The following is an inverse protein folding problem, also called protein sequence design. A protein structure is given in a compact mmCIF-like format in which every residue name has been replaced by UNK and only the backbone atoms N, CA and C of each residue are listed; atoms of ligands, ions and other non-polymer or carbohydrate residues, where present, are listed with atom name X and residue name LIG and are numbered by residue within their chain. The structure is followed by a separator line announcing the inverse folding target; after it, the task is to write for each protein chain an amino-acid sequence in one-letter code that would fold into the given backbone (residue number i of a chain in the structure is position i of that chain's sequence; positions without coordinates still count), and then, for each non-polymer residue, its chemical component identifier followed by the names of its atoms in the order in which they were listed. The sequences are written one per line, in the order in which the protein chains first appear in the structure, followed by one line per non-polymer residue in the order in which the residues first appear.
data_IF_211190635745
#
_entry.id   IF_211190635745
#
_cell.length_a   1.000
_cell.length_b   1.000
_cell.length_c   1.000
_cell.angle_alpha   90.00
_cell.angle_beta   90.00
_cell.angle_gamma   90.00
#
_symmetry.space_group_name_H-M   'P 1'
#
loop_
_entity.id
_entity.type
_entity.pdbx_description
1 polymer ?
#
# COMPACT_ATOMS: atom_id res chain seq x y z
N UNK A 1 5.09 39.13 6.96
CA UNK A 1 3.49 38.59 6.31
C UNK A 1 3.84 38.26 5.04
N UNK A 2 4.72 38.42 3.95
CA UNK A 2 4.79 38.57 2.62
C UNK A 2 5.19 37.05 2.12
N UNK A 3 5.51 36.20 2.75
CA UNK A 3 6.11 34.95 3.12
C UNK A 3 4.95 34.54 3.16
N UNK A 4 3.68 34.73 4.31
CA UNK A 4 3.26 33.95 4.88
C UNK A 4 1.79 33.98 3.54
N UNK A 5 1.86 35.06 3.16
CA UNK A 5 0.68 35.48 2.00
C UNK A 5 1.14 34.22 0.60
N UNK A 6 2.38 34.01 0.25
CA UNK A 6 2.60 33.34 -0.64
C UNK A 6 2.93 31.42 -0.23
N UNK A 7 2.96 31.69 1.29
CA UNK A 7 2.94 30.24 1.44
C UNK A 7 1.29 30.02 1.43
N UNK A 8 0.52 30.51 1.99
CA UNK A 8 -1.51 30.61 1.62
C UNK A 8 -1.74 30.44 0.25
N UNK A 9 -0.76 30.87 -0.81
CA UNK A 9 -1.43 30.88 -2.14
C UNK A 9 -1.23 30.01 -2.82
N UNK A 10 0.45 29.26 -2.73
CA UNK A 10 0.95 27.83 -2.92
C UNK A 10 -0.11 26.80 -2.66
N UNK A 11 -0.54 26.55 -0.64
CA UNK A 11 -1.56 26.15 -0.27
C UNK A 11 -2.84 25.36 -1.10
N UNK A 12 -3.21 26.36 -1.96
CA UNK A 12 -4.86 26.59 -2.53
C UNK A 12 -4.75 26.66 -3.79
N UNK A 13 -3.01 26.73 -4.75
CA UNK A 13 -3.04 26.38 -6.09
C UNK A 13 -2.81 25.19 -6.35
N UNK A 14 -2.04 24.07 -5.64
CA UNK A 14 -1.27 22.72 -5.84
C UNK A 14 -2.22 22.07 -5.55
N UNK A 15 -2.79 21.15 -6.48
CA UNK A 15 -3.46 19.67 -6.98
C UNK A 15 -2.65 18.67 -6.62
N UNK A 16 -3.35 18.80 -4.66
CA UNK A 16 -2.32 17.69 -3.96
C UNK A 16 -2.48 16.30 -4.30
N UNK A 17 -3.27 16.33 -5.24
CA UNK A 17 -3.43 14.83 -5.81
C UNK A 17 -3.26 14.77 -7.03
N UNK A 18 -2.49 15.63 -7.65
CA UNK A 18 -2.60 15.43 -8.87
C UNK A 18 -1.10 14.39 -8.76
N UNK A 19 -0.98 13.57 -10.24
CA UNK A 19 -0.10 12.86 -10.61
C UNK A 19 1.59 13.17 -10.57
N UNK A 20 1.73 14.63 -10.96
CA UNK A 20 2.93 15.34 -10.73
C UNK A 20 3.78 15.52 -9.05
N UNK A 21 2.50 15.43 -7.93
CA UNK A 21 2.69 16.12 -7.21
C UNK A 21 2.69 14.57 -6.06
N UNK A 22 1.38 14.13 -5.79
CA UNK A 22 1.36 13.15 -4.72
C UNK A 22 1.74 11.99 -4.76
N UNK A 23 1.93 11.34 -5.74
CA UNK A 23 2.96 10.10 -5.56
C UNK A 23 4.78 10.23 -5.36
N UNK A 24 5.11 11.11 -5.92
CA UNK A 24 6.59 11.74 -5.67
C UNK A 24 6.91 12.15 -4.40
N UNK A 25 5.30 12.86 -3.90
CA UNK A 25 5.95 13.47 -2.10
C UNK A 25 5.29 12.33 -1.48
N UNK A 26 4.46 11.20 -1.64
CA UNK A 26 5.20 10.35 -0.62
C UNK A 26 5.62 9.15 -0.73
N UNK A 27 6.26 9.40 -1.86
CA UNK A 27 7.67 8.22 -2.00
C UNK A 27 8.93 9.23 -1.38
N UNK A 28 9.04 10.29 -1.06
CA UNK A 28 10.13 11.24 -0.51
C UNK A 28 9.84 11.18 0.96
N UNK A 29 8.48 11.49 1.14
CA UNK A 29 8.19 11.34 2.58
C UNK A 29 8.43 9.94 3.11
N UNK A 30 8.13 8.57 2.73
CA UNK A 30 8.68 7.61 2.98
C UNK A 30 9.77 7.39 3.34
N UNK A 31 10.41 7.70 2.56
CA UNK A 31 12.17 7.16 2.53
C UNK A 31 12.95 8.51 3.34
N UNK A 32 12.18 9.81 3.32
CA UNK A 32 12.84 10.79 4.07
C UNK A 32 12.44 9.98 5.50
N UNK A 33 11.48 9.66 6.06
CA UNK A 33 11.43 9.36 7.31
C UNK A 33 12.22 8.32 7.92
N UNK A 34 12.58 7.32 6.93
CA UNK A 34 13.29 6.38 7.55
C UNK A 34 14.87 6.59 7.21
N UNK A 35 15.64 7.74 7.57
CA UNK A 35 16.37 8.48 7.94
C UNK A 35 16.43 8.50 9.25
N UNK A 36 15.59 8.81 10.42
CA UNK A 36 15.42 8.45 11.59
C UNK A 36 15.15 7.06 11.97
N UNK A 37 16.63 6.30 11.55
CA UNK A 37 16.69 4.76 12.02
C UNK A 37 17.46 4.18 13.39
N UNK A 38 17.56 4.99 13.96
CA UNK A 38 18.22 5.31 15.69
C UNK A 38 18.97 4.01 15.59
N UNK A 39 19.93 3.78 14.53
CA UNK A 39 20.98 2.89 14.36
C UNK A 39 20.43 1.24 14.33
N UNK A 40 19.21 1.12 13.47
CA UNK A 40 18.34 0.01 13.34
C UNK A 40 19.68 -0.31 11.52
N UNK A 41 19.57 0.65 10.95
CA UNK A 41 20.51 0.50 9.59
C UNK A 41 21.26 -0.39 9.78
N UNK A 42 22.30 0.54 10.99
CA UNK A 42 23.36 -0.24 10.95
C UNK A 42 23.78 -1.48 11.65
N UNK A 43 22.84 -1.68 12.48
CA UNK A 43 22.59 -3.32 13.17
C UNK A 43 22.05 -4.34 11.98
N UNK A 44 21.57 -4.22 11.20
CA UNK A 44 21.01 -4.91 10.18
C UNK A 44 21.90 -5.00 9.03
N UNK A 45 23.64 -4.10 9.09
CA UNK A 45 24.66 -4.22 8.17
C UNK A 45 23.60 -3.66 6.75
N UNK A 46 22.86 -2.03 6.76
CA UNK A 46 21.92 -2.37 5.86
C UNK A 46 22.75 -1.20 4.51
N UNK A 47 24.22 -1.38 4.54
CA UNK A 47 25.09 -0.40 3.38
C UNK A 47 24.48 -0.02 1.72
N UNK A 48 23.83 -1.18 1.49
CA UNK A 48 23.97 -0.70 -0.09
C UNK A 48 23.06 0.50 -0.41
N UNK A 49 23.66 1.63 -1.25
CA UNK A 49 22.99 2.97 -1.97
C UNK A 49 21.28 2.67 -2.74
N UNK A 50 20.21 2.91 -1.80
CA UNK A 50 19.53 3.06 -2.00
C UNK A 50 18.73 4.75 -2.82
N UNK A 51 19.42 5.49 -2.84
CA UNK A 51 19.45 6.47 -3.71
C UNK A 51 19.29 6.77 -4.97
N UNK A 52 20.09 5.95 -5.49
CA UNK A 52 20.40 5.83 -7.08
C UNK A 52 18.93 4.86 -7.44
N UNK A 53 18.17 3.93 -6.66
CA UNK A 53 16.97 3.50 -7.01
C UNK A 53 15.76 4.22 -6.63
N UNK A 54 15.61 5.22 -6.20
CA UNK A 54 14.45 6.00 -5.43
C UNK A 54 14.83 7.26 -6.79
N UNK A 55 16.03 7.62 -6.91
CA UNK A 55 16.21 8.99 -7.76
C UNK A 55 15.44 8.64 -9.58
N UNK A 56 16.39 7.17 -9.85
CA UNK A 56 16.19 6.50 -11.40
C UNK A 56 14.56 6.24 -11.41
N UNK A 57 13.79 5.92 -10.22
CA UNK A 57 12.40 5.67 -10.52
C UNK A 57 11.43 6.85 -10.55
N UNK A 58 12.32 7.66 -9.33
CA UNK A 58 11.21 9.19 -9.72
C UNK A 58 11.53 9.75 -10.96
N UNK A 59 12.68 9.66 -11.27
CA UNK A 59 12.87 10.47 -12.87
C UNK A 59 12.05 9.56 -14.07
N UNK A 60 11.73 8.71 -13.96
CA UNK A 60 11.48 7.76 -14.78
C UNK A 60 9.61 7.79 -14.65
N UNK A 61 8.97 7.67 -13.50
CA UNK A 61 8.02 8.02 -13.32
C UNK A 61 7.26 9.78 -13.67
N UNK A 62 8.49 10.83 -13.26
CA UNK A 62 7.84 12.22 -13.80
C UNK A 62 8.19 12.25 -15.14
N UNK A 63 9.02 11.60 -16.36
CA UNK A 63 9.23 11.21 -17.34
C UNK A 63 7.40 10.97 -18.01
N UNK A 64 7.81 9.79 -18.00
CA UNK A 64 6.28 9.14 -17.93
C UNK A 64 4.52 9.84 -17.61
N UNK A 65 4.82 10.47 -16.78
CA UNK A 65 3.41 11.75 -16.43
C UNK A 65 3.87 12.98 -17.23
N UNK A 66 5.12 13.42 -17.62
CA UNK A 66 5.59 13.88 -18.21
C UNK A 66 4.95 14.30 -19.71
N UNK A 67 5.33 12.86 -20.82
CA UNK A 67 4.87 12.70 -21.39
C UNK A 67 3.25 12.52 -21.82
N UNK A 68 3.00 11.52 -21.02
CA UNK A 68 1.41 11.26 -20.79
C UNK A 68 0.45 12.88 -21.14
N UNK A 69 0.61 13.65 -20.00
CA UNK A 69 -0.11 15.29 -20.37
C UNK A 69 0.23 15.75 -20.91
N UNK A 70 1.31 15.64 -21.67
CA UNK A 70 1.83 16.74 -22.64
C UNK A 70 0.80 16.53 -24.47
N UNK A 71 0.89 14.93 -23.88
CA UNK A 71 -0.13 14.17 -25.28
C UNK A 71 -1.30 14.22 -25.08
N UNK A 72 -1.50 14.15 -23.58
CA UNK A 72 -3.54 14.41 -23.25
C UNK A 72 -3.51 12.68 -23.63
N UNK A 73 -2.67 11.69 -23.52
CA UNK A 73 -3.46 10.32 -23.52
C UNK A 73 -4.07 9.62 -22.34
N UNK A 74 -5.02 9.17 -22.92
CA UNK A 74 -5.94 8.59 -22.03
C UNK A 74 -6.02 6.66 -22.53
N UNK A 75 -6.84 5.82 -21.27
CA UNK A 75 -7.44 4.48 -21.72
C UNK A 75 -7.95 4.39 -23.19
N UNK A 76 -7.91 3.80 -23.95
CA UNK A 76 -8.99 3.39 -25.06
C UNK A 76 -9.82 2.84 -24.38
N UNK A 77 -11.41 3.10 -25.53
CA UNK A 77 -12.38 2.58 -24.94
C UNK A 77 -12.29 1.18 -25.17
N UNK A 78 -12.41 -0.02 -24.11
CA UNK A 78 -12.33 -1.28 -24.67
C UNK A 78 -13.78 -1.89 -25.48
N UNK A 79 -14.89 -0.91 -25.93
CA UNK A 79 -15.93 -1.64 -27.09
C UNK A 79 -16.94 -2.14 -26.09
N UNK A 80 -16.79 -2.26 -24.59
CA UNK A 80 -17.55 -2.76 -23.66
C UNK A 80 -18.88 -1.89 -23.38
N UNK A 81 -19.14 -0.90 -24.16
CA UNK A 81 -20.33 0.17 -23.98
C UNK A 81 -21.69 -0.74 -23.51
N UNK A 82 -21.83 -1.90 -23.86
CA UNK A 82 -23.26 -2.63 -23.81
C UNK A 82 -23.49 -3.24 -22.22
N UNK A 83 -22.32 -3.17 -21.37
CA UNK A 83 -22.51 -3.41 -20.20
C UNK A 83 -22.71 -2.00 -19.45
N UNK A 84 -22.53 -1.21 -19.78
CA UNK A 84 -22.47 0.36 -18.99
C UNK A 84 -23.85 0.23 -18.44
N UNK A 85 -23.86 0.82 -16.87
CA UNK A 85 -24.75 0.45 -15.78
C UNK A 85 -24.74 -0.66 -14.89
N UNK A 86 -24.09 -1.76 -15.92
CA UNK A 86 -24.64 -3.05 -15.18
C UNK A 86 -23.14 -3.84 -14.37
N UNK A 87 -22.56 -2.61 -14.33
CA UNK A 87 -21.05 -2.59 -13.42
C UNK A 87 -21.22 -2.92 -11.97
N UNK A 88 -22.37 -2.19 -11.38
CA UNK A 88 -22.90 -2.28 -9.74
C UNK A 88 -23.36 -3.36 -9.38
N UNK A 89 -24.38 -4.37 -10.49
CA UNK A 89 -24.38 -5.53 -10.08
C UNK A 89 -23.59 -6.49 -10.15
N UNK A 90 -22.46 -5.87 -10.63
CA UNK A 90 -21.20 -7.41 -10.48
C UNK A 90 -20.60 -6.87 -8.77
N UNK A 91 -20.62 -5.27 -8.97
CA UNK A 91 -20.05 -5.07 -7.29
C UNK A 91 -20.90 -5.72 -5.92
N UNK A 92 -22.56 -5.48 -6.01
CA UNK A 92 -23.24 -6.48 -5.41
C UNK A 92 -23.01 -8.10 -5.40
N UNK A 93 -22.76 -8.72 -5.98
CA UNK A 93 -22.44 -10.22 -5.95
C UNK A 93 -21.20 -10.20 -5.42
N UNK A 94 -20.18 -9.47 -5.59
CA UNK A 94 -18.70 -9.53 -4.94
C UNK A 94 -18.69 -9.16 -3.96
N UNK A 95 -19.73 -8.21 -3.42
CA UNK A 95 -20.07 -7.37 -1.69
C UNK A 95 -20.68 -8.95 -1.01
N UNK A 96 -21.79 -9.56 -2.14
CA UNK A 96 -22.57 -10.67 -1.22
C UNK A 96 -21.38 -12.06 -0.92
N UNK A 97 -20.69 -12.21 -2.31
CA UNK A 97 -19.76 -13.34 -1.87
C UNK A 97 -18.44 -13.48 -0.79
N UNK A 98 -18.50 -11.76 -0.53
CA UNK A 98 -17.38 -10.99 0.49
C UNK A 98 -18.01 -11.27 1.98
N UNK A 99 -19.07 -10.79 2.02
CA UNK A 99 -20.22 -10.76 3.33
C UNK A 99 -20.03 -12.47 3.58
N UNK A 100 -20.74 -13.22 3.01
CA UNK A 100 -20.81 -14.70 2.92
C UNK A 100 -19.60 -15.01 3.86
N UNK A 101 -18.64 -14.86 2.78
CA UNK A 101 -17.17 -15.38 3.46
C UNK A 101 -16.71 -14.84 5.06
N UNK A 102 -17.03 -13.87 5.04
CA UNK A 102 -16.44 -13.12 6.64
C UNK A 102 -17.41 -13.32 7.59
N UNK A 103 -18.52 -13.93 7.04
CA UNK A 103 -19.57 -14.39 8.18
C UNK A 103 -18.83 -16.12 8.35
N UNK A 104 -18.68 -17.11 7.45
CA UNK A 104 -18.36 -18.11 7.81
C UNK A 104 -16.61 -17.97 8.39
N UNK A 105 -16.14 -17.13 8.27
CA UNK A 105 -15.11 -16.76 9.04
C UNK A 105 -14.90 -16.35 10.60
N UNK A 106 -16.08 -15.57 10.81
CA UNK A 106 -16.35 -15.53 12.00
C UNK A 106 -17.04 -16.39 12.85
N UNK A 107 -17.82 -17.31 12.31
CA UNK A 107 -18.48 -18.52 13.12
C UNK A 107 -17.27 -19.39 13.31
N UNK A 108 -16.38 -19.36 12.36
CA UNK A 108 -15.15 -20.43 13.30
C UNK A 108 -14.65 -19.81 14.40
N UNK A 109 -14.91 -18.54 15.00
CA UNK A 109 -14.05 -18.58 16.23
C UNK A 109 -13.20 -17.33 16.09
N UNK A 110 -12.37 -16.91 14.40
CA UNK A 110 -11.69 -16.20 14.65
C UNK A 110 -11.66 -14.99 14.53
N UNK A 111 -11.23 -13.95 15.50
CA UNK A 111 -11.30 -12.84 15.61
C UNK A 111 -9.85 -12.31 15.76
N UNK A 112 -9.03 -11.79 14.60
CA UNK A 112 -7.98 -11.45 14.59
C UNK A 112 -7.88 -10.32 15.28
N UNK A 113 -7.90 -9.63 16.31
CA UNK A 113 -7.43 -8.25 16.98
C UNK A 113 -6.87 -8.82 18.36
N UNK A 114 -6.89 -9.99 18.42
CA UNK A 114 -6.46 -10.53 19.89
C UNK A 114 -4.84 -11.06 19.84
N UNK A 115 -4.95 -12.09 18.80
CA UNK A 115 -3.88 -13.12 18.43
C UNK A 115 -3.60 -13.03 17.17
N UNK A 116 -2.00 -13.11 16.76
CA UNK A 116 -1.86 -13.00 15.12
C UNK A 116 -1.47 -14.25 14.60
N UNK A 117 -1.61 -15.01 15.65
CA UNK A 117 -1.76 -16.59 15.30
C UNK A 117 -3.03 -16.99 14.80
N UNK A 118 -3.84 -16.89 15.64
CA UNK A 118 -5.13 -16.68 14.90
C UNK A 118 -5.32 -16.31 13.33
N UNK A 119 -4.85 -15.40 13.27
CA UNK A 119 -4.83 -14.50 12.17
C UNK A 119 -3.66 -15.45 10.89
N UNK A 120 -3.13 -15.89 11.45
CA UNK A 120 -2.43 -16.92 10.21
C UNK A 120 -2.73 -18.10 10.12
N UNK A 121 -3.34 -18.27 11.14
CA UNK A 121 -4.50 -19.59 10.31
C UNK A 121 -5.73 -19.76 9.65
N UNK A 122 -5.79 -18.31 9.46
CA UNK A 122 -7.16 -17.99 8.60
C UNK A 122 -7.11 -18.24 7.60
N UNK A 123 -8.18 -19.79 6.89
CA UNK A 123 -8.16 -19.91 5.36
C UNK A 123 -7.50 -18.81 4.11
N UNK A 124 -6.85 -18.96 3.64
CA UNK A 124 -6.35 -18.23 2.65
C UNK A 124 -7.33 -17.79 2.06
N UNK A 125 -8.45 -18.47 1.41
CA UNK A 125 -9.21 -18.61 0.52
C UNK A 125 -10.40 -17.79 1.06
N UNK A 126 -10.99 -18.12 1.78
CA UNK A 126 -11.92 -17.36 2.66
C UNK A 126 -11.46 -15.86 3.07
N UNK A 127 -10.23 -15.63 3.45
CA UNK A 127 -9.51 -14.34 3.65
C UNK A 127 -9.20 -13.29 2.20
N UNK A 128 -9.55 -13.87 1.38
CA UNK A 128 -9.13 -13.72 0.24
C UNK A 128 -10.45 -12.87 -0.49
N UNK A 129 -11.95 -14.00 -0.36
CA UNK A 129 -12.88 -13.73 -1.04
C UNK A 129 -13.61 -12.07 0.38
N UNK A 130 -13.18 -12.66 1.94
CA UNK A 130 -13.62 -11.60 2.52
C UNK A 130 -13.80 -10.35 2.17
N UNK A 131 -12.40 -10.40 1.10
CA UNK A 131 -11.40 -8.40 0.65
C UNK A 131 -12.46 -8.22 -0.11
N UNK A 132 -13.58 -8.82 -0.81
CA UNK A 132 -14.12 -8.46 -1.62
C UNK A 132 -15.52 -7.49 -1.00
N UNK A 133 -16.05 -7.63 0.10
CA UNK A 133 -16.42 -7.28 0.91
C UNK A 133 -16.60 -5.43 0.74
N UNK A 134 -14.76 -5.08 1.63
CA UNK A 134 -14.57 -3.42 1.41
C UNK A 134 -14.49 -2.93 0.12
N UNK A 135 -13.86 -3.32 -0.68
CA UNK A 135 -13.75 -3.39 -2.37
C UNK A 135 -14.94 -2.92 -2.90
N UNK A 136 -16.47 -4.02 -2.63
CA UNK A 136 -17.66 -3.24 -3.38
C UNK A 136 -18.67 -2.15 -2.90
N UNK A 137 -18.33 -2.29 -1.42
CA UNK A 137 -18.49 -0.67 -0.13
C UNK A 137 -17.95 -0.05 -1.13
N UNK A 138 -16.77 0.14 -0.59
CA UNK A 138 -15.60 1.18 -1.11
C UNK A 138 -16.27 1.76 -2.64
N UNK A 139 -16.23 1.19 -3.78
CA UNK A 139 -17.09 1.69 -4.96
C UNK A 139 -18.39 2.18 -5.21
N UNK A 140 -19.40 1.40 -4.43
CA UNK A 140 -21.29 1.84 -4.51
C UNK A 140 -21.26 2.99 -3.59
N UNK A 141 -20.16 2.90 -2.54
CA UNK A 141 -20.30 4.58 -1.93
C UNK A 141 -19.98 6.23 -2.72
N UNK A 142 -18.66 5.40 -3.07
CA UNK A 142 -18.32 6.37 -4.02
C UNK A 142 -18.85 6.73 -5.39
N UNK A 143 -19.80 5.65 -5.99
CA UNK A 143 -20.40 5.87 -7.17
C UNK A 143 -21.40 6.84 -6.90
N UNK A 144 -22.13 6.19 -5.79
CA UNK A 144 -23.63 6.93 -5.12
C UNK A 144 -22.80 8.69 -4.76
N UNK A 145 -21.85 8.19 -4.33
CA UNK A 145 -21.51 9.48 -3.29
C UNK A 145 -20.98 10.77 -4.92
N UNK A 146 -20.63 10.48 -6.16
CA UNK A 146 -20.56 11.11 -6.88
C UNK A 146 -21.73 11.00 -8.07
N UNK A 147 -22.73 10.67 -7.93
CA UNK A 147 -24.18 10.52 -8.71
C UNK A 147 -25.00 11.74 -7.83
N UNK A 148 -25.24 11.46 -6.63
CA UNK A 148 -26.17 11.95 -5.55
C UNK A 148 -25.59 13.54 -4.84
N UNK A 149 -24.36 14.18 -5.22
CA UNK A 149 -24.42 15.16 -5.03
C UNK A 149 -25.13 16.60 -5.29
N UNK A 150 -25.60 17.11 -4.27
CA UNK A 150 -25.76 17.40 -2.89
C UNK A 150 -26.61 16.53 -2.27
N UNK A 151 -25.67 16.19 -1.44
CA UNK A 151 -26.40 15.28 -0.40
C UNK A 151 -27.34 15.54 0.55
N UNK A 152 -28.17 15.09 0.57
CA UNK A 152 -28.75 15.16 2.20
C UNK A 152 -28.57 15.14 3.35
N UNK A 153 -28.96 15.27 4.29
CA UNK A 153 -29.17 14.78 5.48
C UNK A 153 -28.63 13.45 5.64
N UNK A 154 -29.63 13.13 5.37
CA UNK A 154 -30.24 11.67 5.72
C UNK A 154 -29.06 11.13 4.63
N UNK A 155 -29.17 10.95 3.47
CA UNK A 155 -28.45 9.71 3.24
C UNK A 155 -26.85 10.04 3.36
N UNK A 156 -26.31 11.48 4.05
CA UNK A 156 -24.87 11.72 4.19
C UNK A 156 -24.91 10.66 5.90
N UNK A 157 -25.81 10.53 6.63
CA UNK A 157 -25.68 9.78 8.14
C UNK A 157 -25.90 8.28 7.87
N UNK A 158 -26.46 7.94 6.15
CA UNK A 158 -26.49 6.61 5.66
C UNK A 158 -24.83 5.72 5.41
N UNK A 159 -24.55 6.69 4.45
CA UNK A 159 -23.11 6.54 4.08
C UNK A 159 -22.11 6.83 4.95
N UNK A 160 -21.77 7.32 5.98
CA UNK A 160 -20.73 7.29 6.71
C UNK A 160 -21.16 6.26 8.03
N UNK A 161 -23.03 5.63 8.15
CA UNK A 161 -23.04 4.51 8.96
C UNK A 161 -22.56 3.62 8.26
N UNK A 162 -23.21 3.16 6.92
CA UNK A 162 -22.04 2.03 6.47
C UNK A 162 -20.36 2.14 6.26
N UNK A 163 -20.07 3.00 5.88
CA UNK A 163 -18.37 3.02 6.26
C UNK A 163 -17.87 2.77 7.80
N UNK A 164 -18.55 3.30 8.35
CA UNK A 164 -17.71 3.23 9.89
C UNK A 164 -18.10 1.70 10.00
N UNK A 165 -19.68 1.44 9.90
CA UNK A 165 -19.43 -0.54 10.31
C UNK A 165 -18.24 -1.09 9.68
N UNK A 166 -18.18 -0.98 8.02
CA UNK A 166 -17.08 -1.54 7.25
C UNK A 166 -15.90 -1.52 7.65
N UNK A 167 -15.64 -0.34 8.29
CA UNK A 167 -14.34 0.14 8.45
C UNK A 167 -13.93 -0.84 10.13
N UNK A 168 -15.24 -0.77 11.21
CA UNK A 168 -15.24 -1.62 12.66
C UNK A 168 -15.10 -2.89 11.73
N UNK A 169 -15.34 -3.59 10.99
CA UNK A 169 -15.60 -4.98 10.75
C UNK A 169 -13.77 -5.60 10.10
N UNK A 170 -13.24 -4.55 9.30
CA UNK A 170 -11.75 -4.61 8.89
C UNK A 170 -11.27 -4.22 10.15
N UNK A 171 -11.43 -3.01 11.46
CA UNK A 171 -10.33 -3.22 12.71
C UNK A 171 -10.55 -5.24 13.30
N UNK A 172 -11.70 -5.59 13.39
CA UNK A 172 -11.70 -6.60 13.79
C UNK A 172 -11.21 -7.55 13.40
N UNK A 173 -10.42 -7.65 11.88
CA UNK A 173 -9.36 -8.45 11.65
C UNK A 173 -8.29 -7.84 11.67
N UNK A 174 -8.01 -6.73 12.09
CA UNK A 174 -6.54 -6.10 12.36
C UNK A 174 -6.25 -6.37 10.43
N UNK A 175 -7.13 -5.69 10.03
CA UNK A 175 -6.39 -5.44 8.14
C UNK A 175 -6.35 -3.55 8.29
N UNK A 176 -4.92 -3.53 8.40
CA UNK A 176 -5.05 -2.19 8.59
C UNK A 176 -4.66 -1.79 6.85
N UNK A 177 -4.46 -2.18 6.22
CA UNK A 177 -3.99 -1.69 4.43
C UNK A 177 -5.23 -1.51 3.27
N UNK A 178 -6.47 -2.27 3.82
CA UNK A 178 -7.52 -2.07 4.09
C UNK A 178 -8.74 -0.74 4.11
N UNK A 179 -8.29 -0.12 5.10
CA UNK A 179 -8.49 0.68 5.97
C UNK A 179 -7.88 2.03 5.41
N UNK A 180 -6.59 1.54 5.10
CA UNK A 180 -6.07 2.91 4.28
C UNK A 180 -6.48 3.18 3.01
N UNK A 181 -6.54 2.31 2.41
CA UNK A 181 -7.48 2.09 0.92
C UNK A 181 -8.34 3.09 1.08
N UNK A 182 -9.71 2.75 1.55
CA UNK A 182 -10.70 3.08 2.02
C UNK A 182 -10.71 4.70 2.23
N UNK A 183 -10.18 5.04 3.43
CA UNK A 183 -9.61 6.19 3.99
C UNK A 183 -9.12 6.58 2.90
N UNK A 184 -7.81 6.94 2.11
CA UNK A 184 -7.66 7.49 1.16
C UNK A 184 -8.31 7.78 -0.25
N UNK A 185 -8.47 6.78 -0.69
CA UNK A 185 -9.85 6.78 -1.46
C UNK A 185 -10.91 7.94 -1.42
N UNK A 186 -11.50 7.26 -0.45
CA UNK A 186 -12.57 8.37 -0.05
C UNK A 186 -12.06 9.59 0.13
N UNK A 187 -10.87 10.19 0.71
CA UNK A 187 -10.80 11.32 0.73
C UNK A 187 -10.34 12.07 -0.70
N UNK A 188 -9.54 11.17 -1.78
CA UNK A 188 -9.55 12.06 -3.13
C UNK A 188 -10.42 11.95 -3.77
N UNK A 189 -11.72 10.93 -3.76
CA UNK A 189 -12.84 11.56 -4.28
C UNK A 189 -13.70 12.29 -3.96
N UNK A 190 -13.76 12.30 -2.12
CA UNK A 190 -14.73 14.40 -1.91
C UNK A 190 -13.78 15.02 -2.37
N UNK A 191 -11.81 15.10 -2.57
CA UNK A 191 -11.07 16.29 -2.66
C UNK A 191 -11.70 16.86 -4.59
N UNK A 192 -12.51 15.75 -5.42
CA UNK A 192 -12.43 16.12 -6.80
C UNK A 192 -13.93 16.87 -7.01
N UNK A 193 -14.35 15.75 -6.06
CA UNK A 193 -16.52 15.39 -6.32
C UNK A 193 -16.57 16.99 -5.40
N UNK A 194 -16.81 17.04 -4.52
CA UNK A 194 -17.20 17.89 -3.30
C UNK A 194 -16.46 19.04 -2.60
N UNK A 195 -15.34 19.11 -2.47
CA UNK A 195 -14.40 20.25 -1.99
C UNK A 195 -12.83 19.63 -1.74
N UNK A 196 -12.52 20.58 -2.69
CA UNK A 196 -10.69 20.44 -3.02
C UNK A 196 -10.34 20.59 -1.43
N UNK A 197 -9.13 19.87 -1.16
CA UNK A 197 -8.56 19.62 0.22
C UNK A 197 -7.24 20.11 0.29
N UNK A 198 -7.12 21.30 1.26
CA UNK A 198 -5.74 21.84 1.13
C UNK A 198 -4.45 20.54 1.21
N UNK A 199 -3.49 21.48 1.15
CA UNK A 199 -2.20 20.49 1.04
C UNK A 199 -1.76 20.59 3.17
N UNK A 200 -2.86 21.66 3.69
CA UNK A 200 -2.24 21.73 4.69
C UNK A 200 -3.14 20.85 5.54
N UNK A 201 -4.09 20.46 5.10
CA UNK A 201 -5.32 19.30 5.67
C UNK A 201 -4.61 17.98 5.80
N UNK A 202 -4.21 17.56 4.13
CA UNK A 202 -3.99 16.66 3.86
C UNK A 202 -2.78 16.18 4.55
N UNK A 203 -1.79 17.03 5.29
CA UNK A 203 -0.23 16.61 6.21
C UNK A 203 -1.10 16.35 7.08
N UNK A 204 -2.01 17.04 7.80
CA UNK A 204 -2.30 16.79 8.96
C UNK A 204 -3.21 15.15 9.18
N UNK A 205 -3.93 14.59 7.52
CA UNK A 205 -5.12 13.22 7.51
C UNK A 205 -3.74 12.91 7.70
N UNK A 206 -2.82 12.58 7.04
CA UNK A 206 -1.20 11.71 6.66
C UNK A 206 -0.91 11.23 8.20
N UNK A 207 -0.46 12.51 8.90
CA UNK A 207 0.29 12.50 10.45
C UNK A 207 -1.02 12.10 11.39
N UNK A 208 -2.33 11.92 11.28
CA UNK A 208 -3.26 11.52 12.09
C UNK A 208 -3.27 9.99 11.53
N UNK A 209 -3.52 9.36 10.66
CA UNK A 209 -3.49 8.36 10.17
C UNK A 209 -2.07 7.37 10.51
N UNK A 210 -1.05 7.91 10.14
CA UNK A 210 0.24 7.78 10.52
C UNK A 210 0.42 7.19 12.11
N UNK A 211 -0.09 8.14 12.98
CA UNK A 211 0.10 8.06 14.09
C UNK A 211 -1.00 7.11 14.69
N UNK A 212 -2.04 6.95 14.00
CA UNK A 212 -2.98 5.95 14.43
C UNK A 212 -2.66 4.55 14.04
N UNK A 213 -1.96 4.48 13.05
CA UNK A 213 -1.75 3.07 12.63
C UNK A 213 -0.15 2.67 13.37
N UNK A 214 0.76 3.66 13.41
CA UNK A 214 1.45 3.39 14.59
C UNK A 214 1.11 2.99 15.81
N UNK A 215 0.32 3.40 16.70
CA UNK A 215 -0.50 3.49 17.45
C UNK A 215 -1.01 1.90 17.80
N UNK A 216 -1.74 1.61 16.98
CA UNK A 216 -2.12 0.24 16.37
C UNK A 216 -1.24 -1.14 16.47
N UNK A 217 -0.06 -0.61 15.37
CA UNK A 217 1.06 -1.69 15.80
C UNK A 217 1.58 -1.55 16.90
N UNK A 218 1.74 -0.71 17.80
CA UNK A 218 2.08 -0.64 19.40
C UNK A 218 1.18 -0.94 20.20
N UNK A 219 0.44 -1.17 20.00
CA UNK A 219 -0.92 -2.10 20.94
C UNK A 219 -0.63 -3.08 21.43
N UNK A 220 -0.56 -4.13 20.03
CA UNK A 220 -0.52 -5.37 18.97
C UNK A 220 0.79 -5.83 19.86
N UNK A 221 1.77 -5.51 19.84
CA UNK A 221 3.35 -5.70 20.12
C UNK A 221 3.80 -5.63 21.62
N UNK A 222 2.72 -4.35 22.68
CA UNK A 222 2.34 -5.18 24.10
C UNK A 222 1.41 -6.19 24.52
N UNK A 223 0.55 -6.27 23.87
CA UNK A 223 -0.52 -7.33 24.14
C UNK A 223 -0.09 -8.41 23.30
N UNK A 224 0.59 -8.76 22.60
CA UNK A 224 0.88 -9.99 22.29
C UNK A 224 1.59 -11.10 23.36
N UNK A 225 1.44 -12.05 23.33
CA UNK A 225 1.69 -13.04 24.39
C UNK A 225 2.79 -13.95 24.15
N UNK A 226 4.28 -13.56 24.76
CA UNK A 226 5.27 -14.20 23.92
C UNK A 226 5.43 -15.31 24.87
N UNK A 227 4.57 -15.62 25.40
CA UNK A 227 4.87 -17.28 26.25
C UNK A 227 4.75 -18.29 25.08
N UNK A 228 4.00 -17.77 23.54
CA UNK A 228 3.70 -18.75 22.30
C UNK A 228 5.36 -18.52 21.75
N UNK A 229 5.48 -20.12 21.15
CA UNK A 229 6.96 -20.16 20.75
C UNK A 229 6.44 -19.49 19.11
N UNK A 230 5.23 -19.05 18.68
CA UNK A 230 5.07 -18.21 17.57
C UNK A 230 5.88 -16.71 18.14
N UNK A 231 5.64 -16.38 18.83
CA UNK A 231 5.63 -14.94 19.63
C UNK A 231 6.78 -14.33 20.04
N UNK A 232 7.60 -15.55 20.75
CA UNK A 232 9.36 -15.01 20.52
C UNK A 232 9.91 -14.39 19.59
N UNK A 233 10.95 -13.69 20.46
CA UNK A 233 11.55 -12.72 20.20
C UNK A 233 12.86 -13.08 20.15
N UNK A 234 13.20 -14.40 20.11
CA UNK A 234 14.64 -14.56 20.48
C UNK A 234 15.56 -15.23 18.98
N UNK A 235 16.23 -14.63 19.00
CA UNK A 235 17.47 -14.54 17.80
C UNK A 235 17.54 -16.15 16.95
N UNK A 236 18.10 -16.72 15.77
CA UNK A 236 18.56 -17.51 15.48
C UNK A 236 20.00 -17.91 17.02
N UNK A 237 20.18 -19.09 17.13
CA UNK A 237 21.13 -19.72 17.97
C UNK A 237 22.28 -19.89 16.65
N UNK A 238 23.15 -18.85 17.26
CA UNK A 238 24.42 -18.60 16.23
C UNK A 238 25.36 -18.51 17.37
N UNK A 239 26.93 -19.07 16.82
CA UNK A 239 27.69 -18.54 18.02
C UNK A 239 28.34 -17.47 17.24
N UNK A 240 28.66 -16.06 17.83
CA UNK A 240 28.77 -14.90 17.79
C UNK A 240 30.52 -14.69 17.89
N UNK A 241 31.18 -13.73 17.01
CA UNK A 241 32.41 -13.20 18.34
C UNK A 241 32.41 -12.33 18.97
N UNK A 242 33.25 -12.42 20.10
CA UNK A 242 33.40 -11.36 21.31
C UNK A 242 32.80 -10.00 20.77
N UNK A 243 33.54 -9.46 19.60
CA UNK A 243 33.98 -8.28 18.90
C UNK A 243 32.44 -8.19 18.09
N UNK A 244 31.80 -9.03 17.36
CA UNK A 244 30.38 -9.00 16.70
C UNK A 244 29.30 -8.57 18.24
N UNK A 245 29.57 -9.63 19.16
CA UNK A 245 28.48 -9.49 20.17
C UNK A 245 28.50 -8.19 21.21
N UNK A 246 30.04 -7.48 20.98
CA UNK A 246 29.87 -6.26 21.95
C UNK A 246 29.28 -5.21 20.98
N UNK A 247 29.50 -4.82 19.90
CA UNK A 247 28.94 -4.27 18.77
C UNK A 247 27.29 -4.44 18.62
N UNK A 248 27.08 -5.73 18.48
CA UNK A 248 25.48 -5.65 18.35
C UNK A 248 24.79 -5.20 19.45
N UNK A 249 25.22 -5.79 20.92
CA UNK A 249 24.64 -4.61 22.07
C UNK A 249 24.84 -3.43 22.61
N UNK A 250 25.93 -2.85 21.84
CA UNK A 250 25.81 -1.37 21.19
C UNK A 250 25.01 -0.53 20.58
N UNK A 251 24.52 -1.48 19.63
CA UNK A 251 23.60 -1.14 18.76
C UNK A 251 22.53 -1.29 19.13
N UNK A 252 22.00 -2.56 19.80
CA UNK A 252 20.54 -2.66 20.89
C UNK A 252 20.51 -1.64 21.70
N UNK A 253 21.82 -0.78 22.60
CA UNK A 253 21.63 -0.01 23.74
C UNK A 253 20.95 1.16 23.11
N UNK A 254 21.60 1.54 22.07
CA UNK A 254 21.56 2.98 21.27
C UNK A 254 20.31 2.50 20.65
N UNK A 255 19.54 1.67 20.17
CA UNK A 255 18.20 1.25 19.43
C UNK A 255 17.34 1.83 21.02
N UNK A 256 17.09 1.20 21.79
CA UNK A 256 16.57 1.03 22.78
C UNK A 256 16.42 1.88 24.16
N UNK A 257 17.68 3.01 23.76
CA UNK A 257 17.52 4.22 24.48
C UNK A 257 16.28 5.15 23.83
N UNK A 258 15.76 4.58 22.39
CA UNK A 258 14.88 5.85 21.83
C UNK A 258 13.18 5.30 22.05
N UNK A 259 12.28 5.86 22.77
CA UNK A 259 11.38 5.67 22.95
C UNK A 259 10.70 4.88 22.28
N UNK A 260 9.97 3.75 22.79
CA UNK A 260 8.95 2.53 21.83
C UNK A 260 8.06 3.66 21.19
N UNK A 261 7.33 4.62 21.49
CA UNK A 261 6.72 5.09 20.37
C UNK A 261 6.93 5.60 19.31
N UNK A 262 8.17 6.83 19.62
CA UNK A 262 9.11 7.18 18.39
C UNK A 262 9.58 6.43 17.18
N UNK A 263 10.08 4.88 17.99
CA UNK A 263 10.37 3.57 17.17
C UNK A 263 9.67 3.34 16.16
N UNK A 264 8.13 3.09 16.92
CA UNK A 264 6.67 2.74 16.09
C UNK A 264 6.63 3.54 14.84
N UNK A 265 6.71 4.89 15.04
CA UNK A 265 6.41 5.91 14.21
C UNK A 265 7.36 6.11 12.78
N UNK A 266 8.69 5.36 12.81
CA UNK A 266 9.33 5.41 12.10
C UNK A 266 9.82 3.96 11.29
N UNK A 267 9.37 2.67 12.00
CA UNK A 267 9.25 1.41 12.13
C UNK A 267 9.51 1.35 10.93
N UNK A 268 8.11 1.60 9.98
CA UNK A 268 7.70 1.25 8.71
C UNK A 268 8.46 1.54 7.90
N UNK A 269 9.25 2.60 7.85
CA UNK A 269 9.78 3.03 6.91
C UNK A 269 11.21 2.78 6.72
N UNK A 270 11.86 2.39 7.94
CA UNK A 270 12.96 2.06 8.16
C UNK A 270 13.25 0.89 7.88
N UNK A 271 12.46 -0.02 8.25
CA UNK A 271 12.18 -1.53 7.59
C UNK A 271 12.27 -1.18 6.32
N UNK A 272 11.62 -0.81 5.65
CA UNK A 272 11.31 -0.74 4.28
C UNK A 272 12.68 -0.23 3.08
N UNK A 273 13.55 0.34 3.86
CA UNK A 273 14.78 0.98 3.90
C UNK A 273 16.10 -0.32 3.78
N UNK A 274 15.58 -0.79 5.33
CA UNK A 274 16.68 -2.08 5.01
C UNK A 274 16.45 -3.59 4.06
N UNK A 275 15.10 -3.74 4.25
CA UNK A 275 14.82 -4.97 3.19
C UNK A 275 15.18 -4.52 1.74
N UNK A 276 14.64 -2.93 1.07
CA UNK A 276 15.42 -2.42 0.20
C UNK A 276 17.14 -2.84 -0.23
N UNK A 277 17.69 -2.13 1.03
CA UNK A 277 19.30 -2.40 0.72
C UNK A 277 19.75 -4.06 0.37
N UNK A 278 18.84 -4.70 1.83
CA UNK A 278 18.82 -6.07 1.76
C UNK A 278 18.84 -6.96 0.23
N UNK A 279 17.52 -6.48 -0.19
CA UNK A 279 17.33 -7.67 -1.64
C UNK A 279 18.13 -6.98 -3.14
N UNK A 280 18.77 -5.72 -2.89
CA UNK A 280 20.12 -4.89 -3.55
C UNK A 280 21.08 -5.78 -3.74
N UNK A 281 21.65 -6.19 -2.23
CA UNK A 281 22.13 -7.23 -2.14
C UNK A 281 22.58 -8.42 -2.40
N UNK A 282 21.51 -8.93 -2.17
CA UNK A 282 20.52 -10.44 -2.45
C UNK A 282 20.95 -10.48 -3.99
N UNK A 283 20.58 -9.76 -4.87
CA UNK A 283 20.55 -9.83 -6.19
C UNK A 283 21.79 -9.64 -6.82
N UNK A 284 22.48 -8.71 -6.22
CA UNK A 284 24.18 -8.08 -6.54
C UNK A 284 24.99 -9.80 -6.35
N UNK A 285 24.65 -10.55 -5.53
CA UNK A 285 25.13 -12.02 -4.85
C UNK A 285 24.85 -13.27 -5.94
N UNK A 286 23.51 -13.23 -5.98
CA UNK A 286 22.89 -14.09 -6.22
C UNK A 286 22.11 -13.99 -7.81
N UNK A 287 21.99 -12.61 -8.26
CA UNK A 287 21.48 -12.42 -9.71
C UNK A 287 20.09 -12.12 -9.46
N UNK A 288 19.45 -11.57 -10.73
CA UNK A 288 17.60 -11.18 -10.50
C UNK A 288 17.08 -12.67 -10.67
N UNK A 289 15.92 -12.31 -10.70
CA UNK A 289 14.89 -13.25 -10.53
C UNK A 289 13.85 -12.85 -11.96
N UNK A 290 14.01 -12.58 -13.15
CA UNK A 290 13.44 -12.31 -14.11
C UNK A 290 12.44 -12.33 -14.38
N UNK A 291 11.25 -12.42 -13.39
CA UNK A 291 9.92 -12.11 -13.35
C UNK A 291 9.21 -13.58 -12.42
N UNK A 292 9.97 -14.36 -12.08
CA UNK A 292 9.88 -15.23 -11.36
C UNK A 292 8.92 -14.75 -9.74
N UNK A 293 9.73 -13.91 -9.22
CA UNK A 293 8.68 -13.32 -8.23
C UNK A 293 7.05 -12.80 -8.75
N UNK A 294 7.50 -12.29 -9.33
CA UNK A 294 5.55 -11.55 -10.36
C UNK A 294 4.67 -13.01 -10.64
N UNK A 295 5.38 -14.21 -11.25
CA UNK A 295 5.23 -15.51 -11.42
C UNK A 295 4.34 -16.17 -9.97
N UNK A 296 5.33 -15.70 -8.73
CA UNK A 296 4.70 -16.64 -7.54
C UNK A 296 3.21 -15.52 -7.71
N UNK A 297 2.82 -14.34 -7.65
CA UNK A 297 1.63 -13.36 -7.28
C UNK A 297 0.34 -14.33 -8.12
N UNK A 298 0.78 -14.95 -8.93
CA UNK A 298 -0.55 -16.03 -9.34
C UNK A 298 -0.50 -17.36 -9.05
N UNK A 299 0.61 -17.93 -8.75
CA UNK A 299 0.84 -19.43 -8.17
C UNK A 299 0.27 -19.48 -7.15
N UNK A 300 0.10 -18.45 -5.88
CA UNK A 300 -0.57 -18.54 -5.18
C UNK A 300 -2.34 -18.90 -4.89
N UNK A 301 -2.94 -19.16 -6.22
CA UNK A 301 -4.19 -19.54 -5.96
C UNK A 301 -3.89 -20.95 -7.18
N UNK A 302 -3.09 -21.04 -7.45
CA UNK A 302 -2.97 -22.47 -8.60
C UNK A 302 -2.96 -23.27 -7.75
N UNK A 303 -2.94 -24.88 -8.13
CA UNK A 303 -2.72 -25.85 -7.56
C UNK A 303 -1.14 -26.27 -7.14
N UNK A 304 -0.73 -26.49 -6.30
CA UNK A 304 0.86 -27.17 -6.46
C UNK A 304 1.54 -26.36 -4.93
N UNK A 305 3.23 -25.82 -4.90
CA UNK A 305 3.56 -25.19 -3.81
C UNK A 305 3.41 -23.98 -3.56
N UNK A 306 2.53 -23.07 -2.69
CA UNK A 306 1.97 -21.99 -2.72
C UNK A 306 2.93 -21.42 -2.08
N UNK A 307 4.16 -20.86 -2.86
CA UNK A 307 5.11 -19.89 -2.38
C UNK A 307 4.51 -18.58 -2.40
N UNK A 308 4.16 -17.80 -2.04
CA UNK A 308 4.02 -16.55 -2.22
C UNK A 308 5.22 -15.65 -2.14
N UNK A 309 5.22 -14.57 -3.04
CA UNK A 309 5.84 -13.66 -3.29
C UNK A 309 6.87 -13.16 -1.99
N UNK A 310 5.49 -12.57 -0.88
CA UNK A 310 6.28 -12.37 -0.06
C UNK A 310 6.89 -13.39 1.34
N UNK A 311 6.87 -14.20 0.88
CA UNK A 311 7.45 -15.56 1.61
C UNK A 311 8.94 -15.62 0.91
N UNK A 312 9.03 -15.39 -0.34
CA UNK A 312 10.21 -15.52 -1.44
C UNK A 312 11.26 -14.75 -0.58
N UNK A 313 10.94 -13.05 -0.57
CA UNK A 313 11.03 -11.84 -0.06
C UNK A 313 11.98 -12.02 1.20
N UNK A 314 11.04 -12.71 2.19
CA UNK A 314 11.36 -13.28 3.69
C UNK A 314 12.44 -13.39 3.25
N UNK A 315 12.46 -14.98 2.67
CA UNK A 315 13.93 -15.77 2.36
C UNK A 315 15.15 -15.23 2.08
N UNK A 316 14.96 -14.58 0.65
CA UNK A 316 16.01 -13.88 0.50
C UNK A 316 17.05 -12.64 1.08
N UNK A 317 16.04 -12.05 2.26
CA UNK A 317 16.40 -11.08 3.38
C UNK A 317 17.08 -11.68 4.04
N UNK A 318 15.76 -12.63 5.01
CA UNK A 318 16.81 -13.41 5.77
C UNK A 318 17.89 -14.07 5.99
N UNK A 319 18.06 -14.75 4.91
CA UNK A 319 19.48 -15.74 4.21
C UNK A 319 20.64 -15.33 4.03
N UNK A 320 20.91 -13.66 4.17
CA UNK A 320 21.60 -12.27 4.37
C UNK A 320 22.16 -12.19 5.51
N UNK A 321 21.32 -12.58 6.96
CA UNK A 321 21.33 -11.81 8.08
C UNK A 321 21.21 -13.32 9.11
N UNK A 322 20.78 -14.26 8.89
CA UNK A 322 20.38 -15.09 9.90
C UNK A 322 21.49 -16.25 10.39
N UNK A 323 22.98 -16.48 9.24
CA UNK A 323 24.18 -16.57 9.69
C UNK A 323 24.99 -15.75 11.03
N UNK A 324 24.50 -14.32 10.75
CA UNK A 324 24.79 -13.26 11.38
C UNK A 324 23.91 -13.26 12.99
N UNK A 325 23.08 -13.99 13.31
CA UNK A 325 22.17 -14.43 14.62
C UNK A 325 21.07 -13.26 14.47
N UNK A 326 20.70 -12.77 13.25
CA UNK A 326 19.73 -11.70 13.29
C UNK A 326 18.41 -11.83 12.08
N UNK A 327 17.59 -12.03 12.67
CA UNK A 327 15.83 -12.29 12.00
C UNK A 327 15.67 -10.74 11.40
N UNK A 328 15.62 -10.44 9.91
CA UNK A 328 15.28 -9.40 9.88
C UNK A 328 13.40 -9.30 9.70
N UNK A 329 13.04 -10.34 9.56
CA UNK A 329 11.42 -11.10 9.77
C UNK A 329 11.50 -12.37 10.25
N UNK A 330 10.76 -12.57 11.60
CA UNK A 330 10.56 -13.62 12.12
C UNK A 330 10.24 -15.08 11.28
N UNK A 331 10.78 -16.23 12.03
CA UNK A 331 9.47 -17.25 11.45
C UNK A 331 8.61 -17.14 11.08
N UNK A 332 7.47 -17.61 10.47
CA UNK A 332 6.47 -17.34 10.62
C UNK A 332 5.64 -16.38 9.95
N UNK A 333 6.48 -15.11 9.72
CA UNK A 333 6.08 -13.67 9.36
C UNK A 333 6.39 -13.69 7.91
N UNK A 334 6.03 -12.86 7.21
CA UNK A 334 6.01 -12.26 6.03
C UNK A 334 6.65 -10.87 6.03
N UNK A 335 7.57 -10.55 4.74
CA UNK A 335 8.27 -9.26 4.55
C UNK A 335 7.16 -8.91 3.58
N UNK A 336 7.62 -7.13 3.45
CA UNK A 336 6.65 -6.86 2.42
C UNK A 336 8.05 -6.24 1.86
N UNK A 337 8.02 -6.12 0.57
CA UNK A 337 9.03 -5.13 -0.06
C UNK A 337 8.26 -3.86 -0.64
N UNK A 338 9.34 -2.99 -0.68
CA UNK A 338 9.01 -1.69 -1.57
C UNK A 338 8.83 -1.89 -2.02
N UNK A 339 8.22 -1.35 -3.58
CA UNK A 339 8.02 -1.05 -5.13
C UNK A 339 9.60 -1.62 -5.76
N UNK A 340 10.14 -0.14 -5.01
CA UNK A 340 11.63 -0.38 -5.59
C UNK A 340 12.43 -1.84 -5.01
N UNK A 341 12.63 -2.41 -3.91
CA UNK A 341 13.03 -3.74 -3.48
C UNK A 341 12.03 -4.57 -4.89
N UNK A 342 11.10 -5.05 -4.64
CA UNK A 342 10.51 -5.92 -5.56
C UNK A 342 10.69 -5.58 -7.25
N UNK A 343 11.60 -4.24 -7.86
CA UNK A 343 11.54 -4.26 -9.02
C UNK A 343 13.07 -4.49 -9.14
N UNK A 344 13.87 -3.53 -8.12
CA UNK A 344 15.52 -4.37 -8.40
C UNK A 344 16.02 -5.84 -8.29
N UNK A 345 14.70 -6.41 -7.35
CA UNK A 345 15.37 -7.94 -7.46
C UNK A 345 14.76 -9.07 -9.12
N UNK A 346 13.70 -8.58 -9.73
CA UNK A 346 13.55 -8.86 -10.68
C UNK A 346 14.49 -8.56 -12.35
N UNK A 347 14.70 -7.19 -12.14
CA UNK A 347 15.67 -7.07 -13.53
C UNK A 347 16.79 -5.71 -12.85
N UNK A 348 16.95 -5.45 -11.16
CA UNK A 348 17.93 -4.25 -11.58
C UNK A 348 17.11 -2.94 -11.34
N UNK A 349 17.76 -1.92 -11.99
CA UNK A 349 17.10 -0.51 -12.56
C UNK A 349 16.72 -0.50 -13.54
N UNK A 350 16.57 -1.92 -14.25
CA UNK A 350 15.93 -2.07 -15.73
C UNK A 350 14.58 -2.07 -15.68
N UNK A 351 13.94 -3.33 -14.80
CA UNK A 351 12.59 -2.88 -14.00
C UNK A 351 11.94 -1.99 -12.94
N UNK A 352 13.15 -1.31 -12.33
CA UNK A 352 12.62 0.35 -11.41
C UNK A 352 12.29 1.15 -12.72
N UNK A 353 13.01 1.04 -13.87
CA UNK A 353 12.57 2.96 -14.74
C UNK A 353 11.27 1.97 -15.22
N UNK A 354 11.25 0.42 -15.86
CA UNK A 354 9.67 0.19 -16.57
C UNK A 354 8.70 0.46 -15.53
N UNK A 355 9.04 -0.24 -14.39
CA UNK A 355 7.73 0.17 -13.32
C UNK A 355 7.07 1.14 -12.87
N UNK A 356 8.26 2.22 -12.86
CA UNK A 356 7.76 3.44 -12.38
C UNK A 356 7.22 4.33 -13.69
N UNK A 357 8.14 4.19 -14.67
CA UNK A 357 6.99 4.72 -15.98
C UNK A 357 5.18 4.28 -16.46
N UNK A 358 5.26 2.54 -15.79
CA UNK A 358 4.45 2.35 -16.20
C UNK A 358 3.06 2.78 -15.23
N UNK A 359 3.34 3.13 -13.84
CA UNK A 359 3.14 3.57 -12.69
C UNK A 359 2.35 5.27 -13.36
N UNK A 360 3.62 5.78 -13.75
CA UNK A 360 3.30 7.06 -13.98
C UNK A 360 2.20 7.45 -15.22
N UNK A 361 2.34 6.43 -16.42
CA UNK A 361 1.60 6.14 -17.50
C UNK A 361 0.06 6.23 -16.79
N UNK A 362 -0.24 5.06 -16.31
CA UNK A 362 -1.35 4.52 -15.76
C UNK A 362 -2.28 5.58 -14.70
N UNK A 363 -1.48 6.42 -14.08
CA UNK A 363 -2.14 7.44 -12.93
C UNK A 363 -2.35 8.34 -13.96
N UNK A 364 -1.35 8.94 -15.01
CA UNK A 364 -1.66 10.43 -15.83
C UNK A 364 -2.54 9.70 -16.79
N UNK A 365 -2.97 8.69 -17.31
CA UNK A 365 -3.60 8.62 -18.37
C UNK A 365 -5.42 8.45 -17.98
N UNK A 366 -5.66 7.74 -16.11
CA UNK A 366 -6.90 8.35 -15.67
C UNK A 366 -6.83 9.82 -15.37
N UNK A 367 -5.87 10.40 -14.59
CA UNK A 367 -6.08 11.47 -14.72
C UNK A 367 -6.71 12.32 -15.77
N UNK A 368 -5.84 12.47 -16.46
CA UNK A 368 -6.21 12.97 -18.07
C UNK A 368 -8.07 12.74 -18.52
N UNK A 369 -8.34 11.17 -18.48
CA UNK A 369 -9.57 10.50 -18.32
C UNK A 369 -10.31 11.36 -16.92
N UNK A 370 -10.60 11.33 -15.94
CA UNK A 370 -10.80 12.32 -14.99
C UNK A 370 -11.28 13.74 -15.38
N UNK A 371 -10.18 14.25 -15.85
CA UNK A 371 -10.37 15.66 -16.17
C UNK A 371 -11.24 16.05 -17.44
N UNK A 372 -11.30 15.56 -18.46
CA UNK A 372 -12.25 15.93 -19.57
C UNK A 372 -13.88 15.21 -19.32
N UNK A 373 -13.83 13.44 -18.17
CA UNK A 373 -15.05 13.17 -18.28
C UNK A 373 -16.09 14.38 -17.28
N UNK A 374 -15.31 15.06 -16.60
CA UNK A 374 -15.66 16.04 -15.69
C UNK A 374 -15.24 15.17 -14.18
N UNK A 375 -15.19 16.18 -13.03
CA UNK A 375 -14.76 15.52 -11.36
C UNK A 375 -15.79 14.43 -11.17
N UNK A 376 -17.05 14.94 -11.63
CA UNK A 376 -18.46 14.35 -10.76
C UNK A 376 -18.63 12.94 -12.03
N UNK A 377 -18.00 12.31 -12.15
CA UNK A 377 -17.72 10.93 -12.79
C UNK A 377 -17.17 9.51 -12.33
N UNK A 378 -17.37 8.67 -12.85
CA UNK A 378 -17.11 7.26 -12.17
C UNK A 378 -15.86 6.96 -12.52
N UNK A 379 -14.78 7.71 -13.23
CA UNK A 379 -13.60 8.11 -13.84
C UNK A 379 -12.65 8.72 -12.52
N UNK A 380 -13.27 9.46 -11.40
CA UNK A 380 -12.42 10.04 -10.15
C UNK A 380 -12.40 8.74 -9.22
N UNK A 381 -13.60 7.56 -9.12
CA UNK A 381 -13.36 6.84 -8.87
C UNK A 381 -12.10 6.02 -8.84
N UNK A 382 -11.81 5.52 -10.42
CA UNK A 382 -10.92 4.88 -10.49
C UNK A 382 -9.75 5.34 -10.67
N UNK A 383 -9.36 6.63 -10.77
CA UNK A 383 -8.28 7.36 -10.16
C UNK A 383 -7.82 7.45 -8.82
N UNK A 384 -9.11 7.32 -8.06
CA UNK A 384 -8.76 7.96 -6.20
C UNK A 384 -8.38 6.38 -6.02
N UNK A 385 -8.84 5.28 -6.20
CA UNK A 385 -8.35 3.89 -6.09
C UNK A 385 -7.38 3.61 -6.32
N UNK A 386 -6.46 3.56 -7.96
CA UNK A 386 -5.51 3.37 -8.18
C UNK A 386 -4.13 4.05 -7.88
N UNK A 387 -4.65 5.33 -7.76
CA UNK A 387 -3.54 6.42 -6.53
C UNK A 387 -3.37 5.88 -5.46
N UNK A 388 -4.26 5.65 -4.55
CA UNK A 388 -4.35 4.89 -3.28
C UNK A 388 -3.45 3.64 -3.86
N UNK A 389 -3.86 2.58 -4.38
CA UNK A 389 -3.11 1.50 -4.67
C UNK A 389 -1.41 1.34 -4.91
N UNK A 390 -1.32 2.75 -5.74
CA UNK A 390 0.06 2.65 -5.76
C UNK A 390 0.81 3.39 -4.74
N UNK A 391 0.05 4.53 -4.12
CA UNK A 391 0.56 4.95 -2.94
C UNK A 391 0.64 3.88 -1.66
N UNK A 392 -0.19 3.18 -1.60
CA UNK A 392 0.28 1.91 -0.64
C UNK A 392 1.11 0.67 -0.31
N UNK A 393 1.32 0.62 -2.11
CA UNK A 393 2.04 -0.03 -2.99
C UNK A 393 3.73 -0.20 -2.20
N UNK A 394 3.92 1.40 -2.10
CA UNK A 394 5.53 2.35 -1.87
C UNK A 394 5.82 1.35 -0.39
N UNK A 395 4.91 0.93 0.49
CA UNK A 395 5.54 0.15 1.46
C UNK A 395 5.07 -1.40 1.27
N UNK A 396 4.60 -1.88 0.61
CA UNK A 396 3.57 -3.29 0.81
C UNK A 396 4.43 -3.55 -0.48
N UNK A 397 4.50 -3.10 -1.61
CA UNK A 397 4.86 -3.56 -2.81
C UNK A 397 3.38 -3.48 -3.48
N UNK A 398 3.46 -4.67 -4.84
CA UNK A 398 2.36 -4.92 -5.46
C UNK A 398 2.50 -6.37 -6.03
N UNK A 399 2.44 -7.07 -4.66
CA UNK A 399 2.45 -8.50 -4.84
C UNK A 399 1.08 -9.31 -4.63
N UNK A 400 0.03 -8.77 -4.28
CA UNK A 400 -0.75 -9.61 -3.71
C UNK A 400 -1.78 -9.86 -4.96
N UNK A 401 -2.19 -10.91 -5.91
CA UNK A 401 -3.23 -10.70 -6.72
C UNK A 401 -4.44 -10.21 -6.19
N UNK A 402 -5.31 -10.24 -5.36
CA UNK A 402 -6.20 -9.20 -5.04
C UNK A 402 -6.07 -7.78 -5.27
N UNK A 403 -4.94 -7.30 -5.09
CA UNK A 403 -4.66 -5.55 -5.69
C UNK A 403 -4.98 -5.67 -7.40
N UNK A 404 -4.34 -6.36 -8.08
CA UNK A 404 -3.86 -6.64 -9.43
C UNK A 404 -5.16 -6.79 -10.18
N UNK A 405 -6.02 -7.92 -9.70
CA UNK A 405 -7.68 -7.88 -10.04
C UNK A 405 -8.41 -6.84 -9.56
N UNK A 406 -8.26 -6.38 -8.64
CA UNK A 406 -9.30 -4.53 -8.18
C UNK A 406 -8.38 -3.64 -9.42
N UNK A 407 -7.00 -3.44 -9.36
CA UNK A 407 -6.97 -2.87 -10.65
C UNK A 407 -7.24 -2.79 -11.60
N UNK A 408 -7.61 -4.00 -12.27
CA UNK A 408 -7.52 -4.56 -13.62
C UNK A 408 -9.22 -4.38 -13.36
N UNK A 409 -10.16 -4.30 -12.83
CA UNK A 409 -11.70 -4.09 -12.29
C UNK A 409 -11.78 -2.39 -12.48
N UNK A 410 -11.05 -1.78 -11.66
CA UNK A 410 -11.00 -0.32 -11.96
C UNK A 410 -10.92 0.41 -13.17
N UNK A 411 -9.54 -0.09 -14.07
CA UNK A 411 -9.62 0.22 -15.62
C UNK A 411 -10.64 -0.07 -16.40
N UNK A 412 -11.12 -1.34 -16.43
CA UNK A 412 -12.45 -1.90 -17.22
C UNK A 412 -13.71 -1.01 -16.19
N UNK A 413 -13.98 -1.11 -15.53
CA UNK A 413 -15.33 -0.58 -15.11
C UNK A 413 -15.07 0.97 -15.50
N UNK A 414 -13.95 1.47 -15.28
CA UNK A 414 -14.16 2.91 -16.15
C UNK A 414 -14.35 3.08 -17.20
N UNK A 415 -13.46 2.14 -18.11
CA UNK A 415 -13.49 1.99 -19.73
C UNK A 415 -15.55 1.88 -20.50
N UNK A 416 -15.91 0.93 -19.22
CA UNK A 416 -16.90 0.74 -19.32
C UNK A 416 -18.32 1.95 -19.11
N UNK A 417 -18.31 2.63 -18.04
CA UNK A 417 -19.03 3.73 -17.64
C UNK A 417 -18.79 5.22 -18.27
N UNK A 418 -17.59 5.30 -19.11
CA UNK A 418 -17.30 6.18 -19.93
C UNK A 418 -18.00 6.77 -20.86
N UNK A 419 -18.83 7.74 -20.37
CA UNK A 419 -20.01 8.35 -21.38
C UNK A 419 -19.03 9.16 -22.44
N UNK A 420 -18.94 8.83 -24.32
CA UNK A 420 -18.60 9.41 -24.96
C UNK A 420 -19.17 10.80 -24.89
N UNK A 421 -17.99 11.35 -24.28
CA UNK A 421 -18.32 12.95 -24.70
C UNK A 421 -17.71 12.49 -26.38
N UNK A 422 -18.90 12.97 -27.13
CA UNK A 422 -18.50 13.46 -28.41
C UNK A 422 -17.34 14.05 -28.57
N UNK A 423 -15.98 14.28 -29.05
CA UNK A 423 -14.91 15.41 -29.14
C UNK A 423 -15.79 15.46 -31.09
#
# INVERSE_FOLDING_TARGET
MKRLGMLRKWNNEIDSFSPYFFFPFILILYFFVSLFDFGKIEYFEANRNILWAILVGMLSYLAAVHIVQKKNWMFPSLGLAFLKGKTKYFLYFLGFIGLVSYIIMLATGQIGITDESVRRHLDPKLNFLSSFLWFSVLFLICDRAVREYPFTKKQMRTYFFVLAVVLLLLVLMGYRTPIAIMCFTCLIVVHYTIRRVKLSWLLAFLFIVGLSLSLFGFFRVITEDQSKKFNSHEGPNVELNEEQMSRDEALRRKIDETPKWVRGLTEVSVTGRIVLSKLMEYADEHGYMYGKLHEGIFSTVLPGKQLSPRMQITEMVNSLTVDKGKYVTRPGRTTTPTLLGQFYVEAGYLAIIIGFALYGLILSMLYNQMKQSGFASFQTIAYAFITTIFMISIHTGLLDLLFLLMIGYAIVSSAIERTRTNI
#
